data_IF_071800447282
#
_entry.id   IF_071800447282
#
_cell.length_a   1.000
_cell.length_b   1.000
_cell.length_c   1.000
_cell.angle_alpha   90.00
_cell.angle_beta   90.00
_cell.angle_gamma   90.00
#
_symmetry.space_group_name_H-M   'P 1'
#
loop_
_entity.id
_entity.type
_entity.pdbx_description
1 polymer ?
#
# COMPACT_ATOMS: atom_id res chain seq x y z
N UNK A 1 3.62 5.97 44.69
CA UNK A 1 2.88 6.21 44.21
C UNK A 1 3.20 5.24 42.80
N UNK A 2 2.62 4.07 42.96
CA UNK A 2 2.69 3.01 41.45
C UNK A 2 1.34 3.51 40.19
N UNK A 3 1.83 3.76 38.81
CA UNK A 3 1.44 4.13 38.01
C UNK A 3 0.67 2.76 37.70
N UNK A 4 -0.42 2.79 37.74
CA UNK A 4 -1.35 1.01 37.26
C UNK A 4 -1.15 1.58 35.61
N UNK A 5 -0.23 0.88 34.63
CA UNK A 5 -0.22 0.64 33.73
C UNK A 5 -1.86 0.65 33.09
N UNK A 6 -2.85 1.31 32.61
CA UNK A 6 -3.79 0.87 31.93
C UNK A 6 -3.72 0.25 30.91
N UNK A 7 -3.59 -1.41 30.73
CA UNK A 7 -3.38 -2.33 29.63
C UNK A 7 -4.70 -2.41 29.04
N UNK A 8 -5.08 -1.30 27.99
CA UNK A 8 -6.09 -1.69 27.54
C UNK A 8 -6.38 -3.29 26.75
N UNK A 9 -7.33 -3.99 27.09
CA UNK A 9 -7.61 -5.08 26.40
C UNK A 9 -9.08 -5.00 25.63
N UNK A 10 -9.29 -4.21 25.36
CA UNK A 10 -9.97 -4.10 24.12
C UNK A 10 -9.83 -3.07 22.60
N UNK A 11 -10.02 -3.77 22.01
CA UNK A 11 -10.25 -3.50 20.07
C UNK A 11 -10.73 -1.95 20.10
N UNK A 12 -11.03 -1.38 21.42
CA UNK A 12 -11.75 -0.09 20.86
C UNK A 12 -10.64 1.13 20.56
N UNK A 13 -9.36 0.90 20.38
CA UNK A 13 -8.07 1.82 19.98
C UNK A 13 -8.40 1.09 18.40
N UNK A 14 -8.24 0.26 18.37
CA UNK A 14 -7.77 0.08 16.56
C UNK A 14 -8.77 0.18 15.75
N UNK A 15 -10.08 0.21 16.23
CA UNK A 15 -11.49 0.52 15.73
C UNK A 15 -11.78 2.06 15.82
N UNK A 16 -10.97 2.81 16.59
CA UNK A 16 -11.31 4.23 16.74
C UNK A 16 -10.42 4.98 15.69
N UNK A 17 -8.68 3.70 15.44
CA UNK A 17 -7.68 4.24 14.35
C UNK A 17 -8.56 3.93 13.10
N UNK A 18 -9.13 2.93 12.92
CA UNK A 18 -9.67 2.61 11.62
C UNK A 18 -10.57 3.48 10.68
N UNK A 19 -11.42 3.83 11.65
CA UNK A 19 -12.64 5.20 12.01
C UNK A 19 -12.25 6.39 11.54
N UNK A 20 -11.36 6.76 12.42
CA UNK A 20 -10.56 8.10 12.07
C UNK A 20 -9.87 7.99 10.64
N UNK A 21 -9.62 6.76 10.27
CA UNK A 21 -8.37 6.87 9.09
C UNK A 21 -9.96 6.69 7.61
N UNK A 22 -10.40 6.77 7.94
CA UNK A 22 -12.04 6.34 7.20
C UNK A 22 -12.53 7.38 6.77
N UNK A 23 -13.06 8.36 8.03
CA UNK A 23 -13.50 9.76 7.90
C UNK A 23 -12.27 10.67 6.98
N UNK A 24 -11.04 10.35 7.23
CA UNK A 24 -10.13 11.98 6.64
C UNK A 24 -10.26 11.36 5.41
N UNK A 25 -10.10 10.32 4.84
CA UNK A 25 -10.38 9.68 3.10
C UNK A 25 -11.39 9.77 2.93
N UNK A 26 -12.92 10.14 3.53
CA UNK A 26 -13.92 9.86 3.00
C UNK A 26 -14.10 11.61 2.81
N UNK A 27 -13.57 12.55 3.91
CA UNK A 27 -13.46 13.92 3.72
C UNK A 27 -12.92 14.22 3.14
N UNK A 28 -11.23 14.07 2.24
CA UNK A 28 -10.91 15.20 1.75
C UNK A 28 -10.78 14.81 0.21
N UNK A 29 -11.49 15.87 0.02
CA UNK A 29 -11.35 16.16 -1.62
C UNK A 29 -10.09 16.51 -2.38
N UNK A 30 -9.09 16.87 -1.79
CA UNK A 30 -7.92 16.90 -2.61
C UNK A 30 -6.76 15.60 -2.13
N UNK A 31 -6.07 15.22 -2.78
CA UNK A 31 -5.18 14.09 -2.19
C UNK A 31 -3.65 14.52 -1.04
N UNK A 32 -3.32 15.81 -1.47
CA UNK A 32 -2.35 16.41 -0.71
C UNK A 32 -2.70 17.01 0.89
N UNK A 33 -3.84 17.53 0.97
CA UNK A 33 -4.67 17.25 1.76
C UNK A 33 -5.15 16.10 2.67
N UNK A 34 -5.48 15.07 2.20
CA UNK A 34 -5.84 13.85 2.47
C UNK A 34 -4.49 13.25 3.14
N UNK A 35 -3.38 13.18 2.53
CA UNK A 35 -2.14 12.51 2.79
C UNK A 35 -1.55 13.68 3.85
N UNK A 36 -1.56 14.50 3.75
CA UNK A 36 -0.79 15.62 5.00
C UNK A 36 -2.10 15.26 6.13
N UNK A 37 -3.42 15.06 6.07
CA UNK A 37 -3.90 14.73 7.49
C UNK A 37 -3.59 13.23 7.99
N UNK A 38 -3.31 12.48 7.06
CA UNK A 38 -3.06 11.07 7.73
C UNK A 38 -1.61 11.13 8.08
N UNK A 39 -0.84 11.82 7.70
CA UNK A 39 0.42 12.26 8.81
C UNK A 39 0.43 12.78 10.21
N UNK A 40 -0.96 13.61 10.58
CA UNK A 40 -0.93 14.17 11.54
C UNK A 40 -1.74 12.87 12.29
N UNK A 41 -2.35 11.50 11.74
CA UNK A 41 -3.06 10.42 12.28
C UNK A 41 -1.58 9.69 13.82
N UNK A 42 -1.80 9.85 15.15
CA UNK A 42 -1.08 9.27 16.14
C UNK A 42 -0.82 7.71 15.84
N UNK A 43 -0.11 7.15 14.89
CA UNK A 43 0.00 5.88 14.97
C UNK A 43 1.05 5.71 15.86
N UNK A 44 0.28 4.51 16.60
CA UNK A 44 1.47 3.55 17.40
C UNK A 44 2.27 2.69 16.40
N UNK A 45 3.79 2.38 17.17
CA UNK A 45 4.42 1.70 16.26
C UNK A 45 3.92 -0.05 16.43
N UNK A 46 3.88 -0.63 15.13
CA UNK A 46 3.13 -1.70 14.80
C UNK A 46 1.77 -2.00 14.12
N UNK A 47 1.38 -0.79 14.43
CA UNK A 47 0.06 -0.41 13.84
C UNK A 47 -0.30 0.67 12.46
N UNK A 48 1.24 0.23 11.40
CA UNK A 48 0.99 0.94 10.61
C UNK A 48 1.07 0.54 9.74
N UNK A 49 0.46 -0.70 9.86
CA UNK A 49 -0.08 -1.77 8.39
C UNK A 49 -1.69 -1.26 8.64
N UNK A 50 -2.38 -1.05 9.27
CA UNK A 50 -3.72 -0.92 9.52
C UNK A 50 -4.03 0.61 8.56
N UNK A 51 -3.41 1.84 8.45
CA UNK A 51 -3.51 2.87 7.65
C UNK A 51 -3.19 2.27 6.10
N UNK A 52 -2.27 1.22 5.64
CA UNK A 52 -2.69 0.94 4.18
C UNK A 52 -3.45 0.07 4.20
N UNK A 53 -4.25 -0.69 5.23
CA UNK A 53 -5.71 -1.48 5.04
C UNK A 53 -6.68 -0.95 4.78
N UNK A 54 -6.95 0.36 5.73
CA UNK A 54 -7.75 1.36 5.82
C UNK A 54 -8.09 1.79 4.06
N UNK A 55 -7.39 2.27 3.90
CA UNK A 55 -7.09 3.26 2.19
C UNK A 55 -7.40 2.12 1.59
N UNK A 56 -6.80 0.84 1.19
CA UNK A 56 -7.83 -0.15 0.46
C UNK A 56 -8.88 -0.52 0.55
N UNK A 57 -9.21 -0.69 1.71
CA UNK A 57 -10.58 -1.20 1.95
C UNK A 57 -11.73 0.40 1.55
N UNK A 58 -10.69 1.35 1.53
CA UNK A 58 -11.81 2.58 1.30
C UNK A 58 -11.99 2.47 -0.52
N UNK A 59 -10.73 2.44 -1.00
CA UNK A 59 -10.91 2.23 -2.35
C UNK A 59 -11.62 0.88 -3.00
N UNK A 60 -11.62 0.01 -1.89
CA UNK A 60 -12.25 -1.39 -2.94
C UNK A 60 -13.77 -0.72 -2.16
N UNK A 61 -14.40 -0.22 -1.45
CA UNK A 61 -16.03 0.36 -1.32
C UNK A 61 -16.39 1.30 -2.46
N UNK A 62 -15.41 1.77 -3.05
CA UNK A 62 -15.98 2.70 -4.34
C UNK A 62 -16.75 1.91 -5.15
N UNK A 63 -17.50 2.51 -6.26
CA UNK A 63 -18.33 2.11 -7.17
C UNK A 63 -17.80 1.33 -8.57
N UNK A 64 -16.51 3.00 -8.65
CA UNK A 64 -15.59 2.60 -9.67
C UNK A 64 -13.94 3.23 -8.74
N UNK A 65 -13.44 3.22 -9.55
CA UNK A 65 -11.58 3.65 -8.86
C UNK A 65 -11.34 4.87 -9.79
N UNK A 66 -10.96 5.52 -8.36
CA UNK A 66 -10.83 6.90 -8.57
C UNK A 66 -9.22 7.01 -7.91
N UNK A 67 -8.63 7.95 -9.23
CA UNK A 67 -7.43 8.28 -8.95
C UNK A 67 -6.64 8.63 -8.34
N UNK A 68 -7.46 9.24 -6.71
CA UNK A 68 -7.47 9.73 -5.66
C UNK A 68 -6.59 8.62 -5.39
N UNK A 69 -7.13 7.63 -5.24
CA UNK A 69 -6.13 6.33 -4.38
C UNK A 69 -4.95 5.68 -4.97
N UNK A 70 -4.23 6.07 -6.24
CA UNK A 70 -3.18 5.96 -6.84
C UNK A 70 -2.46 7.11 -6.64
N UNK A 71 -2.97 8.16 -5.91
CA UNK A 71 -1.88 9.24 -5.89
C UNK A 71 -1.68 8.71 -4.66
N UNK A 72 -2.79 8.90 -3.36
CA UNK A 72 -2.31 8.21 -2.48
C UNK A 72 -1.39 7.20 -2.38
N UNK A 73 -1.59 6.22 -2.75
CA UNK A 73 -1.07 4.60 -2.21
C UNK A 73 0.48 5.43 -2.82
N UNK A 74 1.03 5.67 -4.06
CA UNK A 74 2.39 6.75 -4.16
C UNK A 74 3.08 7.31 -3.28
N UNK A 75 2.00 8.18 -2.46
CA UNK A 75 2.90 8.64 -1.33
C UNK A 75 2.96 7.86 0.46
N UNK A 76 2.02 6.44 -0.05
CA UNK A 76 2.45 5.35 1.51
C UNK A 76 3.94 4.75 0.50
N UNK A 77 3.85 4.51 -0.44
CA UNK A 77 5.17 3.86 -1.34
C UNK A 77 6.30 4.90 -0.57
N UNK A 78 6.32 5.96 -0.78
CA UNK A 78 7.52 6.80 -0.20
C UNK A 78 7.90 6.27 1.35
N UNK A 79 6.85 6.01 1.82
CA UNK A 79 7.20 5.82 3.46
C UNK A 79 7.86 4.05 3.73
N UNK A 80 7.26 3.32 2.84
CA UNK A 80 7.28 1.68 2.65
C UNK A 80 8.32 1.13 3.21
N UNK A 81 9.34 1.89 3.16
CA UNK A 81 10.55 1.16 3.67
C UNK A 81 10.91 1.50 5.09
N UNK A 82 10.15 1.57 6.00
CA UNK A 82 9.72 1.25 7.28
C UNK A 82 8.90 0.02 7.81
N UNK A 83 8.63 -0.70 7.05
CA UNK A 83 7.81 -1.65 6.80
C UNK A 83 8.12 -3.24 6.78
N UNK A 84 7.81 -4.24 7.60
CA UNK A 84 8.42 -5.82 7.70
C UNK A 84 7.72 -6.61 6.38
N UNK A 85 8.50 -7.89 6.31
CA UNK A 85 7.96 -8.42 4.97
C UNK A 85 6.12 -9.12 4.70
N UNK A 86 5.71 -9.24 5.74
CA UNK A 86 4.29 -9.42 5.53
C UNK A 86 3.98 -8.22 4.62
N UNK A 87 3.80 -7.06 4.66
CA UNK A 87 3.14 -5.90 4.57
C UNK A 87 3.91 -5.42 2.78
N UNK A 88 5.22 -6.08 2.85
CA UNK A 88 5.88 -6.32 1.43
C UNK A 88 5.03 -7.30 0.36
N UNK A 89 4.35 -8.07 0.88
CA UNK A 89 3.62 -9.01 0.11
C UNK A 89 1.97 -8.84 -0.54
N UNK A 90 1.32 -7.49 0.48
CA UNK A 90 0.08 -7.32 0.51
C UNK A 90 0.46 -5.87 -0.71
N UNK A 91 1.71 -5.19 -0.34
CA UNK A 91 1.44 -3.76 -1.30
C UNK A 91 1.99 -4.94 -2.94
N UNK A 92 2.52 -5.42 -2.81
CA UNK A 92 3.09 -6.71 -4.35
C UNK A 92 1.46 -7.03 -5.14
N UNK A 93 0.76 -7.61 -4.33
CA UNK A 93 -0.45 -8.14 -4.41
C UNK A 93 -1.02 -6.37 -4.93
N UNK A 94 -1.53 -5.19 -4.32
CA UNK A 94 -2.00 -4.42 -4.55
C UNK A 94 -1.79 -4.05 -6.05
N UNK A 95 -0.22 -3.62 -6.20
CA UNK A 95 -0.03 -3.05 -7.50
C UNK A 95 0.33 -4.20 -8.19
N UNK A 96 -0.02 -5.43 -8.55
CA UNK A 96 -0.17 -6.63 -9.17
C UNK A 96 -1.46 -6.17 -9.86
N UNK A 97 -2.62 -6.11 -8.75
CA UNK A 97 -3.69 -5.84 -9.40
C UNK A 97 -4.49 -4.64 -10.13
N UNK A 98 -3.65 -3.59 -9.46
CA UNK A 98 -3.24 -2.18 -10.38
C UNK A 98 -3.24 -2.14 -11.94
N UNK A 99 -1.71 -2.93 -11.86
CA UNK A 99 -1.19 -2.96 -13.25
C UNK A 99 -2.14 -3.80 -13.85
N UNK A 100 -2.42 -5.28 -13.45
CA UNK A 100 -3.47 -6.10 -14.36
C UNK A 100 -4.55 -5.48 -14.67
N UNK A 101 -5.89 -4.41 -13.95
CA UNK A 101 -6.87 -3.85 -14.53
C UNK A 101 -6.32 -2.99 -15.17
N UNK A 102 -5.26 -2.38 -15.67
CA UNK A 102 -4.84 -1.29 -16.34
C UNK A 102 -5.45 0.19 -15.93
N UNK A 103 -5.23 -0.06 -14.32
CA UNK A 103 -5.64 1.37 -13.46
C UNK A 103 -4.53 1.91 -13.20
N UNK A 104 -3.79 1.57 -13.63
CA UNK A 104 -2.29 2.51 -13.47
C UNK A 104 -1.42 1.94 -14.62
N UNK A 105 -0.48 2.83 -15.33
CA UNK A 105 0.52 2.70 -16.36
C UNK A 105 1.46 1.97 -16.01
N UNK A 106 1.59 0.93 -16.65
CA UNK A 106 2.72 -0.08 -16.49
C UNK A 106 4.15 0.59 -17.09
N UNK A 107 4.47 2.07 -17.12
CA UNK A 107 5.67 2.75 -16.80
C UNK A 107 6.27 3.01 -15.65
N UNK A 108 5.35 2.93 -14.67
CA UNK A 108 5.38 2.93 -13.00
C UNK A 108 6.31 1.49 -12.90
N UNK A 109 6.55 0.54 -13.73
CA UNK A 109 7.86 -0.43 -13.89
C UNK A 109 8.93 -0.05 -13.98
N UNK A 110 9.17 1.38 -14.90
CA UNK A 110 10.63 1.71 -14.95
C UNK A 110 11.41 2.34 -14.24
N UNK A 111 10.44 2.44 -12.46
CA UNK A 111 11.47 2.98 -11.62
C UNK A 111 11.84 1.55 -10.69
N UNK A 112 11.90 0.54 -11.21
CA UNK A 112 12.49 -0.58 -10.95
C UNK A 112 13.86 -0.67 -11.77
N UNK A 113 14.63 -0.43 -10.93
CA UNK A 113 15.84 -0.94 -11.48
C UNK A 113 16.77 -2.36 -11.20
N UNK A 114 16.92 -2.88 -11.94
CA UNK A 114 17.61 -4.48 -11.35
C UNK A 114 18.73 -4.34 -11.52
N UNK A 115 19.70 -3.31 -10.66
CA UNK A 115 21.07 -3.25 -10.94
C UNK A 115 21.37 -4.05 -9.50
N UNK A 116 23.24 -4.63 -9.40
CA UNK A 116 23.77 -4.67 -8.07
C UNK A 116 23.60 -3.91 -6.91
N UNK A 117 23.49 -2.91 -7.14
CA UNK A 117 23.70 -1.53 -6.39
C UNK A 117 22.23 -0.92 -5.74
N UNK A 118 20.98 -0.82 -6.84
CA UNK A 118 20.12 -0.84 -6.63
C UNK A 118 18.89 -1.52 -6.24
N UNK A 119 19.29 -3.10 -6.21
CA UNK A 119 18.74 -4.18 -5.70
C UNK A 119 19.34 -4.57 -4.55
N UNK A 120 20.09 -4.10 -4.00
CA UNK A 120 21.13 -4.20 -2.11
C UNK A 120 20.18 -4.47 -1.17
N UNK A 121 18.94 -3.83 -1.68
CA UNK A 121 17.89 -4.84 -0.36
C UNK A 121 17.69 -5.63 0.09
N UNK A 122 17.64 -6.21 0.85
CA UNK A 122 16.81 -7.71 0.60
C UNK A 122 15.24 -7.70 0.78
N UNK A 123 15.02 -6.69 0.88
CA UNK A 123 13.33 -6.28 1.04
C UNK A 123 13.13 -6.04 -0.31
N UNK A 124 13.81 -5.24 -0.99
CA UNK A 124 13.39 -4.83 -3.07
C UNK A 124 13.30 -5.80 -3.51
N UNK A 125 14.72 -6.87 -3.23
CA UNK A 125 13.89 -7.92 -4.41
C UNK A 125 13.25 -8.86 -3.63
N UNK A 126 12.63 -9.29 -2.16
CA UNK A 126 11.54 -9.75 -1.90
C UNK A 126 10.22 -9.50 -2.96
N UNK A 127 10.34 -7.74 -2.33
CA UNK A 127 8.74 -7.32 -3.11
C UNK A 127 8.97 -7.60 -4.77
N UNK A 128 9.95 -7.09 -5.74
CA UNK A 128 9.81 -7.33 -7.17
C UNK A 128 9.45 -8.81 -7.38
N UNK A 129 10.09 -9.82 -6.61
CA UNK A 129 9.61 -11.42 -6.77
C UNK A 129 8.37 -11.65 -6.41
N UNK A 130 7.91 -10.86 -5.49
CA UNK A 130 6.40 -10.96 -5.19
C UNK A 130 5.53 -10.44 -5.87
N UNK A 131 5.90 -9.28 -6.63
CA UNK A 131 4.88 -8.73 -7.16
C UNK A 131 4.95 -9.40 -8.77
N UNK A 132 6.45 -9.59 -9.44
CA UNK A 132 5.69 -10.52 -10.36
C UNK A 132 5.28 -12.08 -10.26
N UNK A 133 5.35 -12.70 -9.45
CA UNK A 133 4.44 -13.70 -8.96
C UNK A 133 2.95 -13.64 -8.93
N UNK A 134 2.57 -12.60 -8.32
CA UNK A 134 0.73 -12.16 -8.16
C UNK A 134 0.70 -11.65 -10.16
N UNK A 135 1.74 -11.19 -10.45
CA UNK A 135 1.20 -10.50 -11.97
C UNK A 135 0.98 -12.06 -12.88
N UNK A 136 1.55 -12.84 -12.50
CA UNK A 136 1.64 -14.23 -13.20
C UNK A 136 0.28 -14.84 -12.92
N UNK A 137 -0.37 -14.36 -11.55
CA UNK A 137 -1.26 -15.63 -10.73
C UNK A 137 -2.44 -14.89 -11.54
N UNK A 138 -2.57 -13.22 -11.66
CA UNK A 138 -3.10 -12.56 -12.34
C UNK A 138 -3.60 -12.66 -14.08
N UNK A 139 -2.61 -13.22 -14.44
CA UNK A 139 -2.20 -12.62 -16.26
C UNK A 139 -2.02 -14.28 -16.85
N UNK A 140 -1.32 -15.02 -16.12
CA UNK A 140 -0.34 -16.25 -17.03
C UNK A 140 0.80 -15.97 -17.43
N UNK A 141 1.53 -16.34 -17.27
CA UNK A 141 2.73 -16.15 -17.65
C UNK A 141 3.05 -16.00 -19.34
N UNK A 142 2.29 -16.18 -20.04
CA UNK A 142 2.57 -16.04 -21.55
C UNK A 142 1.38 -14.56 -21.97
N UNK A 143 0.53 -14.23 -21.12
CA UNK A 143 0.03 -12.60 -21.53
C UNK A 143 1.00 -11.97 -20.58
N UNK A 144 2.02 -11.98 -19.67
CA UNK A 144 2.55 -11.22 -18.78
C UNK A 144 3.45 -11.35 -19.62
N UNK A 145 4.46 -12.09 -20.23
CA UNK A 145 5.46 -11.80 -21.31
C UNK A 145 5.03 -10.92 -22.44
N UNK A 146 4.03 -11.18 -22.74
CA UNK A 146 3.64 -10.29 -23.75
C UNK A 146 2.86 -8.66 -23.27
N UNK A 147 2.45 -9.01 -22.25
CA UNK A 147 2.56 -7.19 -21.69
C UNK A 147 3.63 -6.58 -21.34
N UNK A 148 4.83 -7.29 -21.14
CA UNK A 148 6.28 -6.67 -20.61
C UNK A 148 7.19 -6.00 -21.90
N UNK A 149 6.87 -7.48 -23.00
CA UNK A 149 7.86 -7.27 -24.50
C UNK A 149 6.62 -5.94 -25.62
N UNK A 150 5.62 -5.91 -25.65
CA UNK A 150 4.91 -4.77 -26.33
C UNK A 150 4.90 -3.34 -26.00
N UNK A 151 6.12 -2.99 -25.55
CA UNK A 151 6.64 -1.80 -25.13
C UNK A 151 7.22 -1.14 -26.66
#
# INVERSE_FOLDING_TARGET
EQQQTIIDRTETNLLTLHRTIYLTIQSSIDVDECAHELLKINIRPGQEIELCQMILDSCAQQRAYERFFGLLGQHQYEIVHRLENVKLRNVAKFFAHLLVTNAISRNVLHCIRLTEQDTTSSSSRVYIKKLFLELIEFLGLSQLNKRLTDS
#
